data_IF_006299467540
#
_entry.id   IF_006299467540
#
_cell.length_a   1.000
_cell.length_b   1.000
_cell.length_c   1.000
_cell.angle_alpha   90.00
_cell.angle_beta   90.00
_cell.angle_gamma   90.00
#
_symmetry.space_group_name_H-M   'P 1'
#
loop_
_entity.id
_entity.type
_entity.pdbx_description
1 polymer ?
#
# COMPACT_ATOMS: atom_id res chain seq x y z
N UNK A 1 14.94 -4.43 -18.78
CA UNK A 1 15.18 -4.23 -17.42
C UNK A 1 13.68 -4.32 -16.73
N UNK A 2 13.54 -5.26 -15.76
CA UNK A 2 12.04 -5.63 -14.95
C UNK A 2 11.57 -4.46 -13.99
N UNK A 3 10.59 -3.65 -13.73
CA UNK A 3 10.41 -2.83 -13.29
C UNK A 3 9.13 -3.32 -12.33
N UNK A 4 8.40 -2.93 -11.14
CA UNK A 4 7.67 -3.13 -10.71
C UNK A 4 7.09 -2.22 -9.57
N UNK A 5 5.71 -1.20 -9.87
CA UNK A 5 5.04 -0.52 -8.96
C UNK A 5 4.57 -1.30 -7.36
N UNK A 6 5.08 -0.40 -6.20
CA UNK A 6 4.79 -1.12 -5.20
C UNK A 6 4.10 0.24 -4.19
N UNK A 7 2.67 -0.42 -3.91
CA UNK A 7 2.04 0.20 -2.91
C UNK A 7 1.93 -0.27 -1.99
N UNK A 8 1.76 -0.03 -0.98
CA UNK A 8 1.66 -0.38 0.41
C UNK A 8 0.23 -0.54 1.49
N UNK A 9 -0.69 -1.27 2.37
CA UNK A 9 -1.38 -0.35 2.96
C UNK A 9 -2.01 -1.85 3.47
N UNK A 10 -3.41 -1.61 4.76
CA UNK A 10 -4.06 -1.64 5.22
C UNK A 10 -5.25 -2.53 4.68
N UNK A 11 -6.21 -1.37 3.93
CA UNK A 11 -6.63 -1.57 3.08
C UNK A 11 -7.96 -2.16 3.57
N UNK A 12 -8.74 -2.02 5.01
CA UNK A 12 -9.37 -2.62 5.57
C UNK A 12 -10.30 -1.22 6.16
N UNK A 13 -11.56 -0.57 5.86
CA UNK A 13 -11.78 -1.70 4.11
C UNK A 13 -11.25 -0.94 3.20
N UNK A 14 -11.48 -1.76 2.33
CA UNK A 14 -11.05 -0.50 0.65
C UNK A 14 -12.09 0.44 0.69
N UNK A 15 -11.83 1.35 -0.48
CA UNK A 15 -12.93 2.23 -0.55
C UNK A 15 -12.24 3.29 -1.90
N UNK A 16 -12.76 4.34 -2.21
CA UNK A 16 -12.55 5.01 -3.45
C UNK A 16 -11.14 5.28 -3.29
N UNK A 17 -10.81 6.20 -2.31
CA UNK A 17 -9.31 6.60 -1.65
C UNK A 17 -8.65 5.56 -2.41
N UNK A 18 -8.87 4.68 -1.89
CA UNK A 18 -7.63 3.19 -2.11
C UNK A 18 -7.37 3.40 -3.61
N UNK A 19 -8.50 3.00 -4.48
CA UNK A 19 -8.80 2.50 -5.66
C UNK A 19 -8.43 4.14 -6.61
N UNK A 20 -8.42 5.71 -5.85
CA UNK A 20 -7.89 6.53 -6.50
C UNK A 20 -6.28 6.41 -6.68
N UNK A 21 -5.72 5.71 -5.28
CA UNK A 21 -4.00 5.69 -5.33
C UNK A 21 -3.81 4.82 -6.04
N UNK A 22 -4.60 3.54 -6.33
CA UNK A 22 -4.09 1.93 -7.14
C UNK A 22 -3.66 3.27 -8.64
N UNK A 23 -4.99 3.60 -9.06
CA UNK A 23 -5.23 4.12 -10.55
C UNK A 23 -3.65 5.36 -10.64
N UNK A 24 -3.96 5.75 -9.78
CA UNK A 24 -2.85 7.15 -10.47
C UNK A 24 -1.11 5.99 -10.22
N UNK A 25 -1.22 5.59 -9.14
CA UNK A 25 0.47 4.36 -9.38
C UNK A 25 0.00 4.11 -10.85
N UNK A 26 -0.77 3.64 -11.21
CA UNK A 26 -1.00 2.54 -12.36
C UNK A 26 -0.46 3.58 -13.62
N UNK A 27 -0.98 5.10 -13.65
CA UNK A 27 -0.99 5.91 -14.71
C UNK A 27 0.49 6.92 -14.73
N UNK A 28 1.13 6.42 -13.72
CA UNK A 28 2.69 6.90 -13.61
C UNK A 28 3.73 6.44 -14.13
N UNK A 29 2.89 5.27 -13.95
CA UNK A 29 3.98 3.83 -15.23
C UNK A 29 3.04 2.60 -15.90
N UNK A 30 2.47 3.29 -16.60
CA UNK A 30 1.22 2.70 -17.07
C UNK A 30 1.45 1.59 -17.91
N UNK A 31 2.48 0.92 -18.27
CA UNK A 31 3.47 0.01 -19.04
C UNK A 31 4.04 -1.45 -17.88
N UNK A 32 4.00 -0.64 -16.51
CA UNK A 32 4.73 -1.43 -15.72
C UNK A 32 3.69 -2.28 -14.74
N UNK A 33 4.29 -3.27 -14.11
CA UNK A 33 2.83 -4.12 -13.11
C UNK A 33 2.52 -3.30 -12.18
N UNK A 34 1.73 -3.23 -11.46
CA UNK A 34 1.36 -2.94 -10.03
C UNK A 34 1.23 -3.83 -8.67
N UNK A 35 2.14 -3.94 -8.07
CA UNK A 35 1.78 -4.75 -6.90
C UNK A 35 1.34 -4.07 -5.83
N UNK A 36 0.31 -4.64 -5.45
CA UNK A 36 -0.52 -4.39 -3.96
C UNK A 36 0.02 -5.29 -2.95
N UNK A 37 0.80 -4.60 -1.68
CA UNK A 37 1.76 -5.12 -0.69
C UNK A 37 0.34 -4.91 0.51
N UNK A 38 -0.10 -6.09 1.45
CA UNK A 38 -1.23 -6.00 2.36
C UNK A 38 -0.24 -6.01 3.78
N UNK A 39 -0.86 -5.89 4.55
CA UNK A 39 -0.66 -5.36 6.06
C UNK A 39 -1.28 -6.35 6.61
N UNK A 40 -0.25 -7.67 7.61
CA UNK A 40 -1.34 -8.68 8.32
C UNK A 40 -1.78 -7.96 9.15
N UNK A 41 -3.11 -9.03 9.51
CA UNK A 41 -4.14 -8.85 10.19
C UNK A 41 -3.35 -8.43 12.15
N UNK A 42 -2.16 -8.99 12.89
CA UNK A 42 -1.49 -8.33 13.78
C UNK A 42 -1.53 -7.00 13.38
N UNK A 43 -0.76 -6.40 12.01
CA UNK A 43 -0.07 -5.02 12.03
C UNK A 43 -1.61 -4.27 12.39
N UNK A 44 -2.54 -4.74 11.61
CA UNK A 44 -4.10 -4.00 11.98
C UNK A 44 -4.30 -3.88 13.07
N UNK A 45 -4.11 -4.97 14.01
CA UNK A 45 -4.77 -5.03 15.46
C UNK A 45 -3.67 -4.14 16.17
N UNK A 46 -2.42 -4.42 15.93
CA UNK A 46 -1.12 -2.78 16.62
C UNK A 46 -1.72 -1.56 16.30
N UNK A 47 -2.36 -1.24 15.06
CA UNK A 47 -2.51 -0.08 14.63
C UNK A 47 -3.96 0.60 15.17
N UNK A 48 -4.75 0.02 15.01
CA UNK A 48 -6.29 0.16 15.31
C UNK A 48 -6.63 -0.73 16.22
N UNK A 49 -6.60 -1.45 16.77
CA UNK A 49 -6.76 -2.18 17.92
C UNK A 49 -7.56 -3.51 17.55
N UNK A 50 -7.93 -3.43 16.38
CA UNK A 50 -8.99 -4.53 15.32
C UNK A 50 -8.58 -4.77 14.23
N UNK A 51 -9.36 -5.40 12.96
CA UNK A 51 -9.14 -5.77 12.14
C UNK A 51 -10.76 -5.94 11.28
N UNK A 52 -11.17 -5.24 10.29
CA UNK A 52 -12.51 -5.19 9.60
C UNK A 52 -12.60 -6.63 9.10
N UNK A 53 -11.54 -6.57 8.16
CA UNK A 53 -11.66 -7.60 7.29
C UNK A 53 -10.53 -8.50 7.21
N UNK A 54 -10.78 -9.43 7.66
CA UNK A 54 -9.30 -10.88 7.45
C UNK A 54 -8.53 -11.04 6.54
N UNK A 55 -6.76 -11.18 6.59
CA UNK A 55 -6.11 -10.83 5.43
C UNK A 55 -7.10 -11.35 3.85
N UNK A 56 -7.45 -12.80 4.00
CA UNK A 56 -8.10 -13.29 3.15
C UNK A 56 -8.48 -12.77 2.06
N UNK A 57 -9.98 -12.21 2.95
CA UNK A 57 -11.07 -11.15 2.42
C UNK A 57 -10.56 -10.11 1.29
N UNK A 58 -9.35 -9.64 2.42
CA UNK A 58 -9.05 -7.98 1.78
C UNK A 58 -7.95 -8.04 0.49
N UNK A 59 -7.18 -9.71 0.38
CA UNK A 59 -6.81 -9.82 -0.48
C UNK A 59 -7.48 -10.07 -1.85
N UNK A 60 -8.63 -10.54 -1.44
CA UNK A 60 -9.07 -11.30 -2.74
C UNK A 60 -10.01 -9.93 -3.11
N UNK A 61 -10.81 -9.19 -2.36
CA UNK A 61 -10.93 -8.03 -2.94
C UNK A 61 -9.82 -7.23 -3.87
N UNK A 62 -8.43 -6.79 -3.20
CA UNK A 62 -8.11 -5.80 -4.14
C UNK A 62 -7.41 -6.41 -5.67
N UNK A 63 -7.14 -8.25 -4.93
CA UNK A 63 -6.81 -8.83 -6.49
C UNK A 63 -7.67 -8.42 -7.95
N UNK A 64 -9.02 -8.51 -7.20
CA UNK A 64 -9.67 -8.17 -8.34
C UNK A 64 -10.14 -6.66 -9.13
N UNK A 65 -9.40 -5.21 -8.73
CA UNK A 65 -9.57 -4.22 -8.86
C UNK A 65 -9.15 -4.26 -10.34
N UNK A 66 -8.99 -3.30 -10.92
CA UNK A 66 -8.90 -3.38 -12.54
C UNK A 66 -7.64 -2.51 -12.36
N UNK A 67 -6.72 -1.72 -11.60
CA UNK A 67 -5.36 -0.88 -11.53
C UNK A 67 -4.55 -2.37 -11.36
N UNK A 68 -4.86 -3.13 -10.97
CA UNK A 68 -3.45 -4.14 -9.74
C UNK A 68 -3.31 -5.31 -10.47
N UNK A 69 -2.11 -5.36 -11.02
CA UNK A 69 -1.84 -7.01 -11.59
C UNK A 69 -1.19 -7.90 -10.74
N UNK A 70 -0.94 -7.58 -9.55
CA UNK A 70 -0.64 -8.70 -8.51
C UNK A 70 -0.77 -7.97 -6.86
N UNK A 71 -0.77 -8.94 -6.11
CA UNK A 71 -0.92 -8.70 -4.77
C UNK A 71 0.23 -9.55 -3.74
N UNK A 72 0.55 -8.84 -3.12
CA UNK A 72 1.76 -9.77 -1.63
C UNK A 72 1.66 -9.67 -0.80
N UNK A 73 1.75 -10.55 0.28
CA UNK A 73 1.89 -10.29 1.62
C UNK A 73 3.65 -10.28 2.20
N UNK A 74 3.77 -9.80 3.61
CA UNK A 74 4.41 -9.54 3.53
C UNK A 74 4.97 -9.35 5.70
N UNK A 75 5.98 -9.67 5.82
CA UNK A 75 6.55 -9.54 7.66
C UNK A 75 6.61 -8.23 7.71
N UNK A 76 5.60 -7.83 8.19
CA UNK A 76 5.54 -6.45 8.67
C UNK A 76 5.33 -5.81 10.46
N UNK A 77 6.29 -7.32 10.90
CA UNK A 77 6.51 -6.98 12.46
C UNK A 77 7.20 -5.63 12.86
N UNK A 78 8.34 -4.90 12.11
CA UNK A 78 8.80 -3.80 12.42
C UNK A 78 7.76 -2.44 12.05
N UNK A 79 6.41 -2.85 11.53
CA UNK A 79 5.89 -1.82 11.78
C UNK A 79 6.24 -0.75 10.13
N UNK A 80 7.42 -1.57 9.20
CA UNK A 80 7.40 -0.91 7.99
C UNK A 80 6.71 -1.97 7.05
N UNK A 81 7.08 -1.20 5.58
CA UNK A 81 6.62 -2.07 4.27
C UNK A 81 8.12 -3.01 3.64
N UNK A 82 9.69 -2.63 4.72
CA UNK A 82 10.66 -2.57 3.81
C UNK A 82 10.66 -4.07 3.33
N UNK A 83 10.45 -5.06 4.20
CA UNK A 83 10.06 -6.41 3.58
C UNK A 83 9.44 -6.55 1.90
N UNK A 84 8.36 -6.09 1.96
CA UNK A 84 7.88 -5.57 0.87
C UNK A 84 8.65 -5.36 -0.36
N UNK A 85 9.35 -3.99 -0.02
CA UNK A 85 10.57 -3.93 -1.27
C UNK A 85 11.51 -4.88 -1.86
N UNK A 86 12.00 -5.14 -0.61
CA UNK A 86 12.84 -6.65 -0.29
C UNK A 86 12.38 -7.68 -1.35
N UNK A 87 10.88 -8.29 -1.12
CA UNK A 87 10.59 -9.13 -1.64
C UNK A 87 10.40 -8.71 -3.51
N UNK A 88 9.94 -7.59 -3.54
CA UNK A 88 9.74 -7.23 -5.26
C UNK A 88 11.04 -7.39 -5.41
N UNK A 89 12.49 -6.92 -5.20
CA UNK A 89 13.60 -6.91 -5.24
C UNK A 89 13.86 -8.55 -6.02
N UNK A 90 13.41 -9.43 -5.00
CA UNK A 90 14.00 -10.65 -5.35
C UNK A 90 13.25 -10.77 -6.67
N UNK A 91 12.41 -10.35 -7.53
CA UNK A 91 11.61 -10.99 -8.63
C UNK A 91 11.84 -9.83 -9.56
N UNK A 92 12.36 -8.55 -9.38
CA UNK A 92 12.46 -7.53 -10.51
C UNK A 92 13.45 -6.86 -9.82
N UNK A 93 14.00 -6.13 -10.97
CA UNK A 93 15.06 -5.43 -11.39
C UNK A 93 15.43 -3.67 -10.38
N UNK A 94 13.78 -3.06 -10.54
CA UNK A 94 13.64 -1.98 -10.01
C UNK A 94 12.39 -2.44 -9.40
N UNK A 95 12.24 -1.48 -8.39
CA UNK A 95 10.79 -1.27 -7.50
C UNK A 95 10.98 0.53 -7.45
N UNK A 96 9.61 0.86 -7.97
CA UNK A 96 8.61 2.21 -7.55
C UNK A 96 7.99 2.21 -6.49
N UNK A 97 8.46 2.24 -5.56
CA UNK A 97 7.61 2.86 -3.94
C UNK A 97 6.62 3.79 -3.80
N UNK A 98 5.24 3.83 -4.00
CA UNK A 98 4.47 4.82 -3.97
C UNK A 98 4.23 5.16 -3.05
N UNK A 99 4.23 6.27 -2.24
CA UNK A 99 3.50 6.87 -0.82
C UNK A 99 2.40 7.96 -1.30
N UNK A 100 1.44 7.77 -0.60
CA UNK A 100 0.27 8.60 -0.47
C UNK A 100 0.37 9.38 0.60
N UNK A 101 -1.01 10.43 0.07
CA UNK A 101 -1.22 11.49 1.96
C UNK A 101 0.07 12.80 1.99
N UNK A 102 0.38 12.53 3.08
CA UNK A 102 0.85 13.49 3.33
C UNK A 102 2.74 13.22 3.63
N UNK A 103 3.28 11.67 3.41
CA UNK A 103 4.38 11.16 4.30
C UNK A 103 5.38 11.61 3.07
N UNK A 104 6.80 12.74 4.09
CA UNK A 104 7.84 12.58 3.31
C UNK A 104 8.61 12.01 3.36
N UNK A 105 9.88 11.89 3.14
CA UNK A 105 10.56 11.26 3.33
C UNK A 105 11.60 11.05 4.70
N UNK A 106 11.76 11.89 5.55
CA UNK A 106 11.92 12.21 6.71
C UNK A 106 11.28 11.80 7.59
N UNK A 107 10.11 11.28 7.37
CA UNK A 107 9.41 10.32 8.62
C UNK A 107 8.57 8.99 7.56
N UNK A 108 9.28 8.42 6.57
CA UNK A 108 9.15 7.21 5.73
C UNK A 108 10.35 6.40 6.24
N UNK A 109 9.93 4.73 7.25
CA UNK A 109 11.37 4.14 7.84
C UNK A 109 11.67 3.63 5.72
N UNK A 110 10.88 3.20 5.07
CA UNK A 110 11.16 2.74 3.77
C UNK A 110 12.23 3.38 3.40
N UNK A 111 11.96 4.90 3.06
CA UNK A 111 12.93 5.61 2.35
C UNK A 111 14.59 5.90 3.41
N UNK A 112 14.14 5.53 5.26
CA UNK A 112 15.42 5.52 5.60
C UNK A 112 16.58 4.41 4.96
N UNK A 113 15.89 3.59 4.86
CA UNK A 113 16.67 2.23 4.77
C UNK A 113 17.01 2.39 3.28
N UNK A 114 16.49 2.41 1.97
CA UNK A 114 16.56 2.14 0.58
C UNK A 114 17.02 3.95 0.04
N UNK A 115 17.31 4.93 0.35
CA UNK A 115 17.91 6.08 -0.03
C UNK A 115 18.51 6.25 -0.95
N UNK A 116 19.70 5.29 -0.93
CA UNK A 116 20.78 4.68 -1.51
C UNK A 116 21.03 4.25 -1.94
N UNK A 117 19.72 3.09 -2.23
CA UNK A 117 19.97 1.88 -3.12
C UNK A 117 19.25 2.41 -4.46
N UNK A 118 20.08 2.07 -5.60
CA UNK A 118 19.90 2.96 -6.77
C UNK A 118 18.59 1.55 -7.49
N UNK A 119 18.22 0.84 -6.86
CA UNK A 119 17.40 -0.08 -7.72
C UNK A 119 15.77 0.36 -7.10
N UNK A 120 15.45 1.26 -5.67
CA UNK A 120 14.33 1.58 -5.27
C UNK A 120 14.01 3.20 -5.80
N UNK A 121 12.85 3.59 -6.16
CA UNK A 121 12.32 4.64 -6.76
C UNK A 121 11.14 5.08 -5.68
N UNK A 122 11.48 6.67 -4.96
CA UNK A 122 10.41 6.22 -4.81
C UNK A 122 9.59 7.47 -5.49
N UNK A 123 8.55 7.29 -5.21
CA UNK A 123 7.16 8.35 -5.50
C UNK A 123 6.57 8.99 -4.26
N UNK A 124 6.02 10.04 -4.14
CA UNK A 124 5.56 11.08 -2.96
C UNK A 124 3.99 11.95 -3.50
N UNK A 125 3.19 11.62 -2.80
CA UNK A 125 2.17 12.39 -2.90
C UNK A 125 0.72 11.70 -4.12
N UNK A 126 1.02 10.30 -4.34
CA UNK A 126 0.93 10.02 -5.13
C UNK A 126 -0.93 9.20 -4.91
N UNK A 127 -2.15 9.75 -5.05
CA UNK A 127 -3.60 9.49 -4.79
C UNK A 127 -3.88 10.73 -3.67
N UNK A 128 -3.04 11.59 -3.31
CA UNK A 128 -3.66 12.83 -2.91
C UNK A 128 -3.54 12.51 -1.52
N UNK A 129 -4.33 13.63 -0.50
CA UNK A 129 -4.77 13.79 0.96
C UNK A 129 -6.39 14.18 0.78
N UNK A 130 -7.15 13.08 0.01
CA UNK A 130 -8.25 12.90 0.45
C UNK A 130 -8.43 11.48 2.40
N UNK A 131 -8.76 12.61 3.17
CA UNK A 131 -8.91 12.01 4.26
C UNK A 131 -10.25 11.97 4.74
N UNK A 132 -11.18 12.31 4.16
CA UNK A 132 -12.49 12.13 3.82
C UNK A 132 -13.13 10.76 3.62
N UNK A 133 -12.51 10.20 2.84
CA UNK A 133 -12.59 8.98 2.57
C UNK A 133 -11.81 7.42 3.20
N UNK A 134 -10.99 7.65 4.31
CA UNK A 134 -10.18 7.16 5.47
C UNK A 134 -11.10 5.84 5.82
N UNK A 135 -10.35 4.69 6.17
CA UNK A 135 -10.81 3.21 6.40
C UNK A 135 -11.82 3.76 7.99
N UNK A 136 -10.80 3.96 8.77
CA UNK A 136 -11.51 4.83 9.85
C UNK A 136 -12.65 5.62 10.17
N UNK A 137 -12.54 6.72 9.13
CA UNK A 137 -13.45 7.40 9.45
C UNK A 137 -15.17 6.63 8.75
N UNK A 138 -14.95 5.22 7.50
CA UNK A 138 -15.98 5.34 7.08
C UNK A 138 -16.36 4.09 8.37
N UNK A 139 -15.72 3.49 8.93
CA UNK A 139 -15.77 2.57 9.92
C UNK A 139 -16.65 3.41 10.63
N UNK A 140 -16.36 4.74 11.27
CA UNK A 140 -16.90 5.17 12.25
C UNK A 140 -18.06 5.27 12.24
N UNK A 141 -18.39 6.08 10.85
CA UNK A 141 -19.81 6.19 9.91
C UNK A 141 -20.77 5.25 10.02
N UNK A 142 -19.77 4.14 9.97
CA UNK A 142 -20.35 3.00 9.91
C UNK A 142 -21.77 2.55 11.72
N UNK A 143 -20.53 2.98 12.28
CA UNK A 143 -21.15 2.33 14.04
C UNK A 143 -22.37 3.86 14.16
N UNK A 144 -22.25 4.77 13.64
CA UNK A 144 -23.18 5.69 14.08
C UNK A 144 -24.57 5.04 13.48
N UNK A 145 -24.72 4.55 12.51
CA UNK A 145 -26.04 4.27 11.71
C UNK A 145 -26.56 3.08 12.26
N UNK A 146 -25.96 2.26 13.03
CA UNK A 146 -26.11 0.81 13.53
C UNK A 146 -27.24 1.23 14.47
#
# INVERSE_FOLDING_TARGET
>A
MRKIVLVTGGFDPIHTGHIAYFKNAKELYPNTPLCVGLNSDEWLIRKKGKFFLPMKERRAIVKELKPVDLTITYDDTDNSSCMAIYKCLQMYDKVVFCNGGDRVNTNVPEYLKFQENDRVIFEWGVGGDDKMNSSSWILNLSLIHI
#
